data_IF_577908002020
#
_entry.id   IF_577908002020
#
_cell.length_a   1.000
_cell.length_b   1.000
_cell.length_c   1.000
_cell.angle_alpha   90.00
_cell.angle_beta   90.00
_cell.angle_gamma   90.00
#
_symmetry.space_group_name_H-M   'P 1'
#
loop_
_entity.id
_entity.type
_entity.pdbx_description
1 polymer ?
#
# COMPACT_ATOMS: atom_id res chain seq x y z
N UNK A 1 24.51 -19.46 4.66
CA UNK A 1 23.36 -18.51 4.61
C UNK A 1 22.18 -18.26 4.49
N UNK A 2 21.05 -18.20 5.14
CA UNK A 2 19.48 -18.31 4.75
C UNK A 2 19.65 -16.76 3.69
N UNK A 3 19.50 -16.73 2.33
CA UNK A 3 19.25 -15.43 1.43
C UNK A 3 17.62 -14.95 2.15
N UNK A 4 17.70 -13.69 2.23
CA UNK A 4 16.54 -13.03 2.55
C UNK A 4 16.06 -12.91 1.02
N UNK A 5 14.57 -13.24 0.77
CA UNK A 5 13.70 -13.11 -0.30
C UNK A 5 12.82 -11.64 -0.02
N UNK A 6 12.57 -10.94 -1.11
CA UNK A 6 11.17 -9.94 -1.16
C UNK A 6 10.73 -10.78 -2.11
N UNK A 7 8.92 -10.95 -1.76
CA UNK A 7 8.24 -11.17 -2.67
C UNK A 7 7.35 -10.30 -2.84
N UNK A 8 7.27 -9.92 -4.31
CA UNK A 8 6.42 -8.72 -4.68
C UNK A 8 5.25 -8.80 -5.55
N UNK A 9 3.72 -8.97 -5.08
CA UNK A 9 2.78 -9.41 -5.67
C UNK A 9 2.13 -8.33 -6.53
N UNK A 10 1.70 -8.28 -7.61
CA UNK A 10 1.35 -7.53 -8.39
C UNK A 10 -0.32 -8.11 -9.02
N UNK A 11 -0.77 -7.58 -9.29
CA UNK A 11 -2.50 -7.69 -9.48
C UNK A 11 -2.38 -8.23 -11.51
N UNK A 12 -1.35 -7.65 -11.88
CA UNK A 12 -1.67 -8.10 -13.79
C UNK A 12 -0.10 -8.05 -13.79
N UNK A 13 -0.14 -8.96 -15.12
CA UNK A 13 1.20 -9.62 -15.70
C UNK A 13 1.89 -8.88 -16.21
N UNK A 14 1.60 -7.43 -16.94
CA UNK A 14 2.27 -6.45 -17.20
C UNK A 14 3.39 -5.95 -16.32
N UNK A 15 2.78 -5.77 -14.95
CA UNK A 15 3.34 -5.47 -13.37
C UNK A 15 4.01 -6.57 -13.06
N UNK A 16 4.28 -7.89 -13.71
CA UNK A 16 5.18 -8.85 -13.19
C UNK A 16 5.99 -8.85 -14.05
N UNK A 17 5.79 -8.22 -15.34
CA UNK A 17 7.33 -8.11 -16.20
C UNK A 17 7.97 -7.02 -15.82
N UNK A 18 7.43 -5.97 -15.51
CA UNK A 18 8.21 -4.75 -15.02
C UNK A 18 8.99 -5.15 -13.56
N UNK A 19 8.53 -6.33 -13.01
CA UNK A 19 8.96 -6.72 -11.56
C UNK A 19 10.08 -7.28 -11.79
N UNK A 20 9.96 -8.53 -13.03
CA UNK A 20 11.21 -9.24 -13.76
C UNK A 20 12.40 -8.13 -13.95
N UNK A 21 12.22 -7.01 -14.28
CA UNK A 21 13.74 -6.30 -14.78
C UNK A 21 13.58 -5.51 -14.05
N UNK A 22 13.23 -5.26 -12.43
CA UNK A 22 13.72 -5.02 -11.16
C UNK A 22 14.64 -5.67 -10.86
N UNK A 23 14.78 -7.41 -10.82
CA UNK A 23 15.90 -8.04 -10.79
C UNK A 23 17.17 -7.66 -10.59
N UNK A 24 17.25 -6.94 -11.81
CA UNK A 24 18.71 -6.33 -12.47
C UNK A 24 19.21 -5.28 -11.60
N UNK A 25 18.41 -4.42 -10.77
CA UNK A 25 18.88 -2.95 -10.40
C UNK A 25 18.62 -3.13 -8.54
N UNK A 26 18.55 -3.90 -8.21
CA UNK A 26 18.76 -3.63 -6.20
C UNK A 26 20.25 -4.13 -6.50
N UNK A 27 21.11 -2.87 -6.61
CA UNK A 27 22.81 -3.54 -6.87
C UNK A 27 22.66 -2.67 -5.20
N UNK A 28 22.50 -3.67 -4.25
CA UNK A 28 23.72 -3.51 -3.12
C UNK A 28 24.07 -4.80 -3.41
N UNK A 29 25.00 -5.19 -2.81
CA UNK A 29 26.07 -6.29 -2.53
C UNK A 29 25.25 -6.99 -1.42
N UNK A 30 24.28 -7.02 -1.98
CA UNK A 30 23.65 -8.00 -0.08
C UNK A 30 22.80 -9.21 -1.13
N UNK A 31 23.54 -10.26 -0.61
CA UNK A 31 22.66 -11.70 -1.14
C UNK A 31 21.16 -11.56 -0.79
N UNK A 32 20.35 -12.06 -1.63
CA UNK A 32 18.85 -11.85 -1.71
C UNK A 32 18.13 -11.74 -2.85
N UNK A 33 16.76 -12.42 -3.09
CA UNK A 33 15.74 -12.92 -4.33
C UNK A 33 14.78 -11.94 -4.32
N UNK A 34 14.37 -11.37 -5.50
CA UNK A 34 13.39 -11.12 -5.78
C UNK A 34 12.39 -11.95 -6.25
N UNK A 35 11.63 -12.40 -5.71
CA UNK A 35 10.53 -13.38 -6.25
C UNK A 35 8.66 -12.51 -6.80
N UNK A 36 8.79 -12.47 -8.31
CA UNK A 36 7.23 -11.97 -8.61
C UNK A 36 6.30 -12.67 -8.79
N UNK A 37 5.16 -12.62 -8.36
CA UNK A 37 3.77 -13.09 -7.98
C UNK A 37 2.72 -12.15 -8.53
N UNK A 38 1.90 -12.73 -9.24
CA UNK A 38 0.41 -12.29 -9.42
C UNK A 38 -0.32 -12.54 -8.84
N UNK A 39 -0.92 -11.54 -7.83
CA UNK A 39 -2.21 -12.14 -6.65
C UNK A 39 -3.05 -10.93 -6.75
N UNK A 40 -4.53 -10.80 -7.41
CA UNK A 40 -5.33 -10.06 -6.73
C UNK A 40 -5.86 -10.30 -5.09
N UNK A 41 -5.67 -9.32 -4.90
CA UNK A 41 -5.58 -8.86 -2.94
C UNK A 41 -7.40 -8.24 -2.94
N UNK A 42 -7.70 -8.01 -3.65
CA UNK A 42 -9.75 -8.19 -3.54
C UNK A 42 -10.10 -9.55 -3.73
N UNK A 43 -9.17 -10.37 -3.26
CA UNK A 43 -10.48 -11.98 -3.55
C UNK A 43 -9.29 -13.09 -2.27
N UNK A 44 -10.05 -13.19 -1.52
CA UNK A 44 -9.59 -14.49 -0.35
C UNK A 44 -8.79 -15.51 -0.83
N UNK A 45 -9.68 -16.17 -2.09
CA UNK A 45 -9.27 -17.11 -3.06
C UNK A 45 -7.67 -17.49 -3.78
N UNK A 46 -7.60 -15.81 -4.18
CA UNK A 46 -6.25 -15.05 -4.69
C UNK A 46 -5.12 -15.21 -3.63
N UNK A 47 -5.63 -14.28 -2.28
CA UNK A 47 -4.72 -14.35 -1.10
C UNK A 47 -4.26 -15.76 -0.76
N UNK A 48 -5.64 -16.84 -0.66
CA UNK A 48 -4.89 -17.81 0.30
C UNK A 48 -3.92 -18.88 -1.03
N UNK A 49 -3.99 -18.63 -1.79
CA UNK A 49 -2.97 -19.03 -3.09
C UNK A 49 -1.41 -18.37 -3.01
N UNK A 50 -1.53 -17.02 -2.66
CA UNK A 50 -0.83 -16.74 -2.28
C UNK A 50 0.00 -16.32 -1.12
N UNK A 51 -0.82 -17.20 -0.17
CA UNK A 51 0.01 -17.69 1.48
C UNK A 51 0.69 -18.77 0.91
N UNK A 52 0.27 -19.78 0.19
CA UNK A 52 0.61 -21.20 0.02
C UNK A 52 2.03 -20.99 -0.95
N UNK A 53 2.18 -20.60 -1.49
CA UNK A 53 2.81 -19.95 -2.48
C UNK A 53 4.10 -19.72 -1.76
N UNK A 54 3.75 -18.44 -1.12
CA UNK A 54 5.06 -18.19 0.28
C UNK A 54 5.38 -18.83 1.03
N UNK A 55 4.64 -20.11 1.45
CA UNK A 55 4.62 -21.32 2.34
C UNK A 55 6.04 -22.26 2.05
N UNK A 56 5.60 -22.52 0.35
CA UNK A 56 6.41 -23.64 -0.35
C UNK A 56 7.79 -22.69 -0.57
N UNK A 57 8.05 -21.74 0.04
CA UNK A 57 9.33 -21.13 -0.24
C UNK A 57 10.43 -20.39 0.71
N UNK A 58 9.60 -20.23 1.70
CA UNK A 58 9.68 -19.46 3.12
C UNK A 58 9.23 -20.11 4.41
N UNK A 59 10.33 -19.61 5.29
CA UNK A 59 9.50 -20.45 6.45
C UNK A 59 8.87 -19.40 7.05
N UNK A 60 8.90 -18.31 7.05
CA UNK A 60 8.06 -17.28 7.74
C UNK A 60 8.19 -16.12 6.98
N UNK A 61 7.60 -15.36 7.30
CA UNK A 61 7.46 -13.56 6.63
C UNK A 61 7.71 -12.91 7.81
N UNK A 62 9.18 -12.18 7.10
CA UNK A 62 9.10 -11.00 8.48
C UNK A 62 8.68 -9.20 8.27
N UNK A 63 8.44 -9.01 6.84
CA UNK A 63 7.82 -8.31 6.69
C UNK A 63 6.84 -8.00 5.42
N UNK A 64 5.43 -7.53 6.28
CA UNK A 64 4.31 -7.35 5.24
C UNK A 64 4.18 -6.10 5.08
N UNK A 65 4.32 -5.63 3.80
CA UNK A 65 4.08 -3.81 2.93
C UNK A 65 2.45 -4.30 2.30
N UNK A 66 1.68 -3.85 2.78
CA UNK A 66 0.33 -3.89 2.18
C UNK A 66 0.42 -2.42 1.53
N UNK A 67 0.96 -2.07 -0.03
CA UNK A 67 1.06 -1.25 -0.60
C UNK A 67 -0.01 -1.32 -1.55
N UNK A 68 -0.86 -2.47 -2.13
CA UNK A 68 -1.85 -2.41 -3.29
C UNK A 68 -2.46 -1.10 -2.91
N UNK A 69 -3.35 -0.25 -3.53
CA UNK A 69 -4.48 0.37 -3.66
C UNK A 69 -4.40 0.86 -4.98
N UNK A 70 -6.14 1.78 -4.64
CA UNK A 70 -6.77 2.34 -6.61
C UNK A 70 -7.46 3.46 -5.81
N UNK A 71 -7.28 4.61 -6.59
CA UNK A 71 -7.91 6.05 -6.85
C UNK A 71 -9.05 5.53 -7.16
N UNK A 72 -9.77 6.57 -6.36
CA UNK A 72 -11.74 6.61 -6.51
C UNK A 72 -11.73 7.62 -7.88
N UNK A 73 -12.76 7.88 -8.39
CA UNK A 73 -13.49 8.82 -9.56
C UNK A 73 -13.33 10.19 -8.83
N UNK A 74 -12.92 11.41 -9.49
CA UNK A 74 -12.34 12.38 -9.12
C UNK A 74 -13.79 13.10 -9.40
N UNK A 75 -14.26 14.19 -8.31
CA UNK A 75 -15.12 15.05 -8.69
C UNK A 75 -15.51 16.31 -8.03
N UNK A 76 -15.22 17.62 -8.71
CA UNK A 76 -15.60 19.01 -8.83
C UNK A 76 -16.48 19.03 -7.51
N UNK A 77 -16.02 19.88 -6.69
CA UNK A 77 -17.13 20.44 -5.48
C UNK A 77 -16.78 22.53 -5.48
N UNK A 78 -16.25 22.50 -5.92
CA UNK A 78 -15.98 24.04 -6.36
C UNK A 78 -17.33 24.70 -7.52
N UNK A 79 -18.30 24.47 -6.86
CA UNK A 79 -19.33 25.52 -7.39
C UNK A 79 -19.99 27.03 -7.18
N UNK A 80 -21.10 27.30 -7.76
CA UNK A 80 -21.78 28.40 -7.31
C UNK A 80 -23.11 27.68 -6.48
N UNK A 81 -23.76 26.95 -6.96
CA UNK A 81 -25.11 26.38 -7.02
C UNK A 81 -25.23 24.96 -5.77
N UNK A 82 -26.10 25.01 -5.50
CA UNK A 82 -26.21 23.43 -4.61
C UNK A 82 -26.91 22.85 -5.84
N UNK A 83 -27.54 22.90 -6.50
CA UNK A 83 -28.23 22.56 -8.37
C UNK A 83 -26.41 21.42 -9.09
N UNK A 84 -25.29 22.71 -9.08
CA UNK A 84 -24.18 22.04 -9.90
C UNK A 84 -23.53 21.26 -9.31
N UNK A 85 -23.69 21.24 -8.22
CA UNK A 85 -22.87 20.86 -6.54
C UNK A 85 -23.53 19.45 -6.86
N UNK A 86 -25.02 19.18 -7.02
CA UNK A 86 -25.65 18.05 -6.95
C UNK A 86 -25.70 17.22 -8.37
N UNK A 87 -25.47 18.10 -9.28
CA UNK A 87 -24.91 17.18 -10.72
C UNK A 87 -23.26 16.52 -10.73
N UNK A 88 -23.03 17.45 -10.07
CA UNK A 88 -21.16 17.08 -9.87
C UNK A 88 -21.42 15.69 -8.90
N UNK A 89 -21.70 15.37 -7.74
CA UNK A 89 -21.73 14.35 -6.97
C UNK A 89 -22.48 13.38 -6.92
N UNK A 90 -23.99 13.88 -7.40
CA UNK A 90 -25.09 13.40 -7.48
C UNK A 90 -25.01 12.22 -8.78
N UNK A 91 -25.62 13.31 -9.52
CA UNK A 91 -26.06 12.87 -11.26
C UNK A 91 -24.41 12.48 -11.95
N UNK A 92 -23.72 12.47 -11.60
CA UNK A 92 -21.67 12.02 -12.12
C UNK A 92 -22.02 10.45 -11.98
N UNK A 93 -22.55 9.84 -13.62
CA UNK A 93 -23.05 8.25 -13.76
C UNK A 93 -21.27 7.32 -13.49
N UNK A 94 -20.17 7.93 -13.24
CA UNK A 94 -19.20 7.34 -12.76
C UNK A 94 -19.25 7.70 -11.19
N UNK A 95 -19.30 8.28 -10.55
CA UNK A 95 -19.51 8.18 -8.70
C UNK A 95 -20.74 7.37 -8.25
N UNK A 96 -20.38 6.02 -8.63
CA UNK A 96 -21.66 4.83 -8.35
C UNK A 96 -21.13 4.40 -7.14
N UNK A 97 -21.97 3.19 -6.25
CA UNK A 97 -21.82 2.42 -5.40
C UNK A 97 -20.34 1.64 -5.89
N UNK A 98 -20.26 1.22 -6.30
CA UNK A 98 -19.42 0.24 -7.15
C UNK A 98 -17.60 1.08 -7.05
N UNK A 99 -18.06 2.22 -7.45
CA UNK A 99 -16.72 3.11 -7.14
C UNK A 99 -16.34 2.96 -5.76
N UNK A 100 -17.49 3.07 -5.13
CA UNK A 100 -17.22 3.46 -3.46
C UNK A 100 -16.66 1.39 -3.05
N UNK A 101 -17.52 1.03 -3.40
CA UNK A 101 -17.46 -0.37 -2.73
C UNK A 101 -16.07 -1.05 -3.53
N UNK A 102 -15.59 -0.84 -4.63
CA UNK A 102 -13.98 -1.39 -4.95
C UNK A 102 -13.13 -0.33 -4.61
N UNK A 103 -12.82 0.93 -4.30
CA UNK A 103 -11.98 1.88 -3.43
C UNK A 103 -11.69 1.02 -2.12
N UNK A 104 -12.77 0.76 -1.49
CA UNK A 104 -13.00 0.27 -0.56
C UNK A 104 -12.38 -1.28 0.04
N UNK A 105 -12.30 -1.88 -0.88
CA UNK A 105 -12.56 -3.36 -1.27
C UNK A 105 -10.74 -3.52 -1.55
N UNK A 106 -10.26 -2.75 -2.33
CA UNK A 106 -8.91 -2.73 -2.50
C UNK A 106 -8.12 -2.13 -1.39
N UNK A 107 -8.36 -0.51 -0.82
CA UNK A 107 -7.57 -0.02 0.01
C UNK A 107 -8.01 -0.26 1.53
N UNK A 108 -8.93 -1.01 2.15
CA UNK A 108 -9.03 -1.05 3.35
C UNK A 108 -9.73 -2.99 3.43
N UNK A 109 -10.30 -3.50 2.35
CA UNK A 109 -10.59 -4.81 3.08
C UNK A 109 -9.53 -5.78 2.47
N UNK A 110 -8.79 -5.24 1.61
CA UNK A 110 -7.36 -6.26 1.12
C UNK A 110 -6.67 -6.54 2.52
N UNK A 111 -6.49 -5.43 2.88
CA UNK A 111 -5.11 -5.10 4.66
C UNK A 111 -5.49 -6.35 5.26
N UNK A 112 -6.69 -6.25 5.58
CA UNK A 112 -7.28 -7.06 6.88
C UNK A 112 -7.13 -8.44 6.45
N UNK A 113 -7.89 -8.76 5.31
CA UNK A 113 -7.79 -10.08 4.58
C UNK A 113 -6.32 -10.69 4.42
N UNK A 114 -5.55 -10.20 3.91
CA UNK A 114 -3.96 -9.84 3.50
C UNK A 114 -3.49 -10.12 5.15
N UNK A 115 -3.11 -9.09 6.08
CA UNK A 115 -2.60 -9.31 6.63
C UNK A 115 -2.91 -10.93 7.86
N UNK A 116 -4.25 -10.79 8.20
CA UNK A 116 -5.14 -11.98 8.72
C UNK A 116 -4.40 -13.60 8.49
N UNK A 117 -4.76 -13.69 6.67
CA UNK A 117 -4.15 -14.45 6.48
C UNK A 117 -2.48 -15.29 6.08
N UNK A 118 -1.48 -13.91 6.92
CA UNK A 118 -0.40 -14.10 6.72
C UNK A 118 -0.01 -14.26 8.22
N UNK A 119 -0.97 -14.19 9.00
CA UNK A 119 -0.62 -14.19 11.17
C UNK A 119 0.37 -15.55 11.39
N UNK A 120 -0.22 -16.40 10.52
CA UNK A 120 0.70 -17.61 11.07
C UNK A 120 2.18 -17.32 10.51
N UNK A 121 2.43 -17.08 9.47
CA UNK A 121 4.14 -16.79 8.86
C UNK A 121 4.67 -15.52 9.59
N UNK A 122 4.00 -14.53 10.11
CA UNK A 122 4.47 -13.11 10.47
C UNK A 122 4.74 -13.76 11.84
N UNK A 123 4.00 -14.54 12.81
CA UNK A 123 4.64 -15.38 14.11
C UNK A 123 5.70 -15.57 13.86
N UNK A 124 6.28 -16.69 12.91
CA UNK A 124 7.22 -17.40 12.75
C UNK A 124 9.01 -16.44 12.86
N UNK A 125 8.17 -15.20 12.54
CA UNK A 125 9.72 -14.22 12.38
C UNK A 125 10.50 -14.48 13.77
N UNK A 126 9.99 -14.09 14.59
CA UNK A 126 10.07 -13.84 16.05
C UNK A 126 10.67 -14.97 16.80
N UNK A 127 9.99 -16.43 16.12
CA UNK A 127 10.78 -17.75 16.62
C UNK A 127 12.15 -17.87 15.74
N UNK A 128 12.17 -17.66 14.24
CA UNK A 128 13.23 -17.83 13.68
C UNK A 128 14.55 -16.77 13.90
N UNK A 129 13.96 -15.72 14.26
CA UNK A 129 14.82 -14.74 13.95
C UNK A 129 14.69 -13.48 15.49
N UNK A 130 15.29 -14.38 16.40
CA UNK A 130 15.17 -13.51 18.30
C UNK A 130 15.42 -12.05 17.58
N UNK A 131 14.24 -11.80 18.36
CA UNK A 131 14.56 -9.84 18.41
C UNK A 131 13.80 -9.23 16.76
N UNK A 132 13.15 -9.93 16.07
CA UNK A 132 12.70 -9.72 15.01
C UNK A 132 11.37 -10.21 15.02
N UNK A 133 10.58 -9.26 15.51
CA UNK A 133 9.25 -9.95 15.19
C UNK A 133 8.50 -9.11 14.16
N UNK A 134 7.40 -9.94 13.97
CA UNK A 134 6.82 -9.60 12.37
C UNK A 134 6.44 -8.28 12.27
N UNK A 135 6.81 -7.78 11.00
CA UNK A 135 5.75 -6.13 11.16
C UNK A 135 5.01 -6.28 9.85
N UNK A 136 3.82 -5.77 9.78
CA UNK A 136 2.94 -5.03 9.32
C UNK A 136 3.00 -3.98 8.97
N UNK A 137 3.11 -3.07 7.77
CA UNK A 137 3.28 -2.09 7.33
C UNK A 137 2.07 -1.44 6.19
N UNK A 138 1.22 -0.65 7.02
CA UNK A 138 -0.17 -0.01 5.92
C UNK A 138 0.45 0.84 5.10
N UNK A 139 0.01 1.19 3.77
CA UNK A 139 0.48 2.29 2.84
C UNK A 139 -0.79 2.82 3.00
N UNK A 140 -1.11 4.03 3.84
CA UNK A 140 -2.47 4.96 3.92
C UNK A 140 -2.22 5.82 2.66
N UNK A 141 -1.80 7.49 3.40
CA UNK A 141 -2.30 8.70 2.69
C UNK A 141 -2.52 9.72 3.44
N UNK A 142 -2.10 11.05 3.70
CA UNK A 142 -2.37 12.16 3.98
C UNK A 142 -3.86 12.02 3.64
N UNK A 143 -4.17 11.95 2.42
CA UNK A 143 -5.80 12.18 2.37
C UNK A 143 -6.47 11.64 2.98
N UNK A 144 -6.10 10.86 4.00
CA UNK A 144 -7.08 10.22 5.04
C UNK A 144 -6.76 10.92 6.56
N UNK A 145 -6.06 12.13 6.39
CA UNK A 145 -5.93 12.59 7.40
C UNK A 145 -6.46 14.30 7.15
N UNK A 146 -6.19 14.72 5.92
CA UNK A 146 -6.94 15.82 5.70
C UNK A 146 -8.58 16.11 5.83
N UNK A 147 -8.93 17.46 5.75
CA UNK A 147 -10.39 17.48 5.66
C UNK A 147 -11.15 17.91 4.76
N UNK A 148 -10.55 18.23 3.44
CA UNK A 148 -10.39 18.29 2.21
C UNK A 148 -10.43 17.15 1.51
N UNK A 149 -11.72 17.00 0.23
CA UNK A 149 -11.76 15.93 -0.44
C UNK A 149 -10.74 15.50 -1.61
N UNK A 150 -10.29 16.89 -1.83
CA UNK A 150 -8.85 16.73 -2.81
C UNK A 150 -9.54 16.36 -3.98
N UNK A 151 -11.04 16.70 -4.17
CA UNK A 151 -11.69 15.79 -5.48
C UNK A 151 -12.08 14.57 -5.68
N UNK A 152 -11.48 13.43 -4.67
CA UNK A 152 -11.27 11.90 -3.95
C UNK A 152 -12.11 11.51 -2.77
N UNK A 153 -14.02 11.95 -2.78
CA UNK A 153 -14.24 11.44 -1.58
C UNK A 153 -14.07 9.61 -1.18
N UNK A 154 -14.55 8.78 -2.12
CA UNK A 154 -14.15 7.92 -1.65
C UNK A 154 -12.51 6.82 -1.15
N UNK A 155 -11.83 7.45 -2.00
CA UNK A 155 -10.34 7.43 -1.92
C UNK A 155 -9.85 7.57 -0.22
N UNK A 156 -10.44 9.13 -0.26
CA UNK A 156 -9.59 10.04 1.15
C UNK A 156 -10.45 9.18 2.24
N UNK A 157 -11.63 8.81 1.95
CA UNK A 157 -12.68 8.00 3.43
C UNK A 157 -12.01 6.43 3.70
N UNK A 158 -11.25 6.04 2.40
CA UNK A 158 -11.28 4.54 2.76
C UNK A 158 -9.82 4.66 3.44
N UNK A 159 -8.72 5.59 2.78
CA UNK A 159 -7.60 5.95 3.38
C UNK A 159 -7.42 6.50 5.08
N UNK A 160 -8.80 7.09 5.37
CA UNK A 160 -9.01 7.17 6.73
C UNK A 160 -9.62 5.76 7.35
N UNK A 161 -10.04 5.08 6.55
CA UNK A 161 -10.43 3.60 7.77
C UNK A 161 -9.13 2.60 7.39
N UNK A 162 -8.43 2.75 6.72
CA UNK A 162 -7.46 1.98 6.31
C UNK A 162 -6.50 2.54 7.77
N UNK A 163 -5.76 3.65 8.02
CA UNK A 163 -5.34 4.35 9.52
C UNK A 163 -6.07 3.51 10.81
N UNK A 164 -7.73 3.71 10.44
CA UNK A 164 -8.24 3.80 11.69
C UNK A 164 -7.99 1.76 11.69
N UNK A 165 -8.29 1.29 10.77
CA UNK A 165 -8.12 -0.49 10.59
C UNK A 165 -6.46 -0.56 11.34
N UNK A 166 -5.30 -0.09 10.55
CA UNK A 166 -3.96 -0.27 11.12
C UNK A 166 -4.40 -0.36 12.54
N UNK A 167 -4.98 0.80 13.63
CA UNK A 167 -4.99 0.78 14.85
C UNK A 167 -5.69 -0.34 15.40
N UNK A 168 -6.71 -0.86 14.56
CA UNK A 168 -7.67 -2.05 15.01
C UNK A 168 -6.61 -3.41 15.44
N UNK A 169 -6.24 -3.38 14.07
CA UNK A 169 -5.27 -4.56 14.04
C UNK A 169 -4.21 -4.52 14.92
N UNK A 170 -3.38 -3.50 15.04
CA UNK A 170 -2.38 -3.50 16.87
C UNK A 170 -2.80 -3.80 17.34
N UNK A 171 -4.22 -3.78 17.65
CA UNK A 171 -4.39 -3.58 19.16
C UNK A 171 -4.91 -5.28 19.65
N UNK A 172 -5.46 -5.73 18.64
CA UNK A 172 -6.42 -6.71 18.82
C UNK A 172 -5.42 -8.18 18.43
N UNK A 173 -4.03 -7.51 17.41
CA UNK A 173 -3.23 -8.81 17.75
C UNK A 173 -2.89 -8.78 18.68
N UNK A 174 -2.37 -7.56 19.50
CA UNK A 174 -1.16 -7.63 20.45
C UNK A 174 -2.17 -7.86 21.98
N UNK A 175 -3.10 -7.74 22.29
CA UNK A 175 -4.38 -8.01 23.08
C UNK A 175 -4.38 -9.91 23.35
N UNK A 176 -4.52 -10.15 21.80
CA UNK A 176 -4.31 -11.92 21.63
C UNK A 176 -2.58 -12.63 21.92
N UNK A 177 -2.18 -11.73 22.47
CA UNK A 177 -0.71 -12.12 22.89
C UNK A 177 0.45 -12.48 21.70
N UNK A 178 -0.06 -12.01 20.35
CA UNK A 178 1.00 -12.44 19.31
C UNK A 178 1.86 -11.71 19.01
N UNK A 179 3.05 -11.36 19.17
CA UNK A 179 4.53 -10.88 19.17
C UNK A 179 4.41 -10.47 17.24
N UNK A 180 3.44 -9.68 16.85
CA UNK A 180 3.31 -8.96 15.65
C UNK A 180 3.16 -7.24 15.76
N UNK A 181 3.87 -6.39 15.24
CA UNK A 181 4.05 -5.33 15.24
C UNK A 181 2.48 -4.75 13.73
N UNK A 182 1.93 -3.66 14.02
CA UNK A 182 1.42 -3.17 12.79
C UNK A 182 1.41 -1.64 12.55
N UNK A 183 1.66 -0.96 11.95
CA UNK A 183 1.77 0.11 11.69
C UNK A 183 1.42 1.00 10.66
N UNK A 184 1.26 2.13 9.73
CA UNK A 184 1.39 2.79 8.61
C UNK A 184 1.81 3.92 8.55
N UNK A 185 1.94 4.08 6.73
CA UNK A 185 3.27 5.14 6.58
C UNK A 185 2.00 5.81 5.98
N UNK A 186 1.53 7.08 5.73
CA UNK A 186 0.70 8.41 5.35
C UNK A 186 1.32 8.80 4.18
N UNK A 187 1.60 8.58 3.16
CA UNK A 187 2.55 9.38 2.00
C UNK A 187 1.95 10.82 2.15
N UNK A 188 2.70 11.70 1.54
CA UNK A 188 2.28 12.98 1.25
C UNK A 188 2.47 12.77 -0.92
N UNK A 189 2.95 13.63 -1.17
CA UNK A 189 2.93 13.50 -3.02
C UNK A 189 4.12 13.24 -3.10
N UNK A 190 4.15 11.63 -4.12
CA UNK A 190 5.22 10.73 -4.26
C UNK A 190 4.85 10.34 -5.74
N UNK A 191 6.22 10.34 -6.82
CA UNK A 191 5.20 10.45 -7.67
C UNK A 191 5.20 8.54 -7.77
N UNK A 192 3.96 8.08 -8.87
CA UNK A 192 3.30 6.97 -9.01
C UNK A 192 2.70 7.03 -10.43
N UNK A 193 2.01 6.35 -10.82
CA UNK A 193 1.28 6.52 -11.70
C UNK A 193 -0.50 7.27 -12.16
N UNK A 194 -1.13 7.11 -10.19
CA UNK A 194 -2.27 7.53 -9.47
C UNK A 194 -1.91 9.46 -9.99
N UNK A 195 -0.58 9.63 -9.64
CA UNK A 195 -0.20 11.14 -9.66
C UNK A 195 0.34 12.05 -11.12
N UNK A 196 0.96 10.87 -11.48
CA UNK A 196 2.17 11.59 -12.46
C UNK A 196 1.00 10.39 -14.44
N UNK A 197 -0.47 9.82 -14.02
CA UNK A 197 -0.67 8.83 -15.10
C UNK A 197 -0.28 8.42 -15.47
N UNK A 198 1.43 8.00 -15.72
CA UNK A 198 2.12 7.46 -16.12
C UNK A 198 3.29 6.81 -15.59
N UNK A 199 3.91 5.69 -16.10
CA UNK A 199 4.86 4.87 -16.05
C UNK A 199 5.81 4.54 -16.76
N UNK A 200 7.43 4.46 -16.55
CA UNK A 200 7.97 3.98 -17.74
C UNK A 200 7.90 2.25 -17.27
N UNK A 201 8.81 1.89 -18.12
CA UNK A 201 8.95 0.07 -18.35
C UNK A 201 9.43 0.02 -16.98
N UNK A 202 10.04 0.31 -15.91
CA UNK A 202 10.55 -0.14 -14.56
C UNK A 202 9.59 0.63 -13.40
N UNK A 203 8.51 0.93 -13.60
CA UNK A 203 7.72 1.40 -12.93
C UNK A 203 8.24 2.62 -12.17
N UNK A 204 8.45 3.55 -12.86
CA UNK A 204 9.28 5.07 -12.13
C UNK A 204 7.95 6.21 -12.90
N UNK A 205 7.21 6.39 -12.07
CA UNK A 205 6.48 7.99 -12.53
C UNK A 205 7.49 9.32 -12.04
N UNK A 206 7.41 10.28 -13.20
CA UNK A 206 7.63 11.69 -12.46
C UNK A 206 6.79 12.64 -12.37
N UNK A 207 7.41 13.56 -11.26
CA UNK A 207 6.38 14.85 -10.81
C UNK A 207 7.28 15.41 -10.74
N UNK A 208 7.31 16.78 -12.14
CA UNK A 208 7.82 17.73 -12.11
C UNK A 208 7.82 18.86 -10.70
N UNK A 209 9.57 19.36 -10.01
CA UNK A 209 9.64 19.56 -8.92
C UNK A 209 8.48 20.66 -8.91
N UNK A 210 8.32 22.05 -10.02
CA UNK A 210 7.88 23.23 -10.08
C UNK A 210 6.16 23.01 -9.35
N UNK A 211 6.01 21.78 -10.05
CA UNK A 211 4.13 21.45 -9.41
C UNK A 211 3.68 21.58 -8.15
N UNK A 212 5.28 21.31 -7.32
CA UNK A 212 4.44 21.46 -5.54
C UNK A 212 5.57 21.87 -5.19
N UNK A 213 6.29 22.59 -5.40
CA UNK A 213 7.58 23.62 -5.19
C UNK A 213 6.86 24.91 -4.03
N UNK A 214 5.94 25.12 -4.62
CA UNK A 214 4.70 26.19 -3.29
C UNK A 214 3.74 25.56 -2.71
N UNK A 215 3.59 24.37 -2.84
CA UNK A 215 2.26 23.25 -2.18
C UNK A 215 2.74 22.20 -0.77
N UNK A 216 4.06 22.20 -1.07
CA UNK A 216 4.68 21.37 0.23
C UNK A 216 5.53 21.84 0.52
N UNK A 217 6.35 22.00 1.73
CA UNK A 217 7.38 22.73 2.94
C UNK A 217 8.28 22.45 2.18
N UNK A 218 8.72 21.04 2.01
CA UNK A 218 10.04 20.76 1.37
C UNK A 218 10.41 21.26 0.05
N UNK A 219 9.23 21.83 -0.81
CA UNK A 219 9.41 22.25 -2.10
C UNK A 219 9.80 21.47 -3.52
N UNK A 220 9.37 20.10 -3.35
CA UNK A 220 9.81 18.80 -4.10
C UNK A 220 8.57 18.37 -3.89
N UNK A 221 8.17 16.88 -4.59
CA UNK A 221 7.46 15.69 -4.57
C UNK A 221 8.65 14.94 -3.39
N UNK A 222 8.22 13.61 -2.65
CA UNK A 222 9.02 12.71 -1.88
C UNK A 222 9.68 11.82 -3.48
N UNK A 223 10.57 11.03 -3.00
CA UNK A 223 11.43 10.35 -3.47
C UNK A 223 11.75 8.84 -2.84
N UNK A 224 11.97 7.65 -3.73
CA UNK A 224 11.78 6.31 -3.19
C UNK A 224 12.73 6.14 -1.83
N UNK A 225 14.00 7.40 -2.03
CA UNK A 225 14.65 7.05 -0.48
C UNK A 225 13.47 7.45 0.65
N UNK A 226 13.09 8.58 0.64
CA UNK A 226 12.13 8.78 2.03
C UNK A 226 11.07 8.17 1.88
N UNK A 227 10.47 7.10 1.37
CA UNK A 227 9.66 6.29 1.60
C UNK A 227 10.48 4.99 1.90
N UNK A 228 11.98 4.21 1.37
CA UNK A 228 12.49 3.47 1.89
C UNK A 228 13.16 3.76 3.01
N UNK A 229 13.24 4.68 3.75
CA UNK A 229 13.85 4.96 5.20
C UNK A 229 12.52 4.76 6.37
N UNK A 230 11.39 5.39 4.96
CA UNK A 230 10.60 5.08 6.25
C UNK A 230 10.24 3.48 6.43
N UNK A 231 10.02 3.04 5.36
CA UNK A 231 10.09 1.66 6.01
C UNK A 231 10.70 0.91 6.58
N UNK A 232 12.35 1.43 6.20
CA UNK A 232 13.32 0.51 7.01
C UNK A 232 13.66 1.35 8.29
N UNK A 233 12.99 1.92 9.09
CA UNK A 233 12.59 2.46 10.21
C UNK A 233 11.35 1.51 10.97
N UNK A 234 10.39 1.00 10.26
CA UNK A 234 9.11 0.50 10.84
C UNK A 234 9.66 -0.52 11.01
N UNK A 235 10.73 -1.50 10.33
CA UNK A 235 10.93 -2.49 9.83
C UNK A 235 12.30 -3.08 10.80
N UNK A 236 12.99 -2.12 10.70
CA UNK A 236 13.91 -2.63 12.02
C UNK A 236 13.79 -2.95 13.43
N UNK A 237 15.02 -3.43 13.87
CA UNK A 237 14.40 -3.96 15.05
C UNK A 237 14.84 -3.33 16.44
N UNK A 238 13.58 -3.60 17.20
CA UNK A 238 13.25 -2.41 18.69
C UNK A 238 13.97 -3.07 19.81
#
# INVERSE_FOLDING_TARGET
MSTQSVAVASHNELNRNSLFNMKGRVALDIEGEIIALTADVASKQSIAKLVREIESREKCLCILVNNAGITSESVTTETETASDMKRNLFDNDKATFDDWTDTYRTNVASIYFVTAAFLPLLQKSLELHPGWPGTVINISSVSGLVKSAQHHFAYNASKAAAVHLTRMLSAEIAESGHKIRVNSIAPGIFPSEMTAQESNEFQKSHIPRENYAKKVPAARPGRDVDMAQAVLMLAAKQ
#
